data_IF_609558699410
#
_entry.id   IF_609558699410
#
_cell.length_a   1.000
_cell.length_b   1.000
_cell.length_c   1.000
_cell.angle_alpha   90.00
_cell.angle_beta   90.00
_cell.angle_gamma   90.00
#
_symmetry.space_group_name_H-M   'P 1'
#
loop_
_entity.id
_entity.type
_entity.pdbx_description
1 polymer ?
#
# COMPACT_ATOMS: atom_id res chain seq x y z
N UNK A 1 12.83 -2.09 3.01
CA UNK A 1 11.44 -1.36 3.01
C UNK A 1 11.00 -1.52 1.88
N UNK A 2 9.82 -2.53 1.61
CA UNK A 2 9.09 -2.52 0.22
C UNK A 2 8.35 -1.40 -0.28
N UNK A 3 8.38 -0.31 -1.25
CA UNK A 3 7.67 0.73 -1.83
C UNK A 3 6.70 -0.30 -2.69
N UNK A 4 5.41 -0.06 -2.44
CA UNK A 4 4.45 -0.39 -3.14
C UNK A 4 3.58 0.70 -3.82
N UNK A 5 3.71 0.23 -5.37
CA UNK A 5 3.03 1.93 -6.47
C UNK A 5 1.58 1.45 -6.13
N UNK A 6 0.84 2.24 -5.92
CA UNK A 6 -0.58 2.46 -5.79
C UNK A 6 -1.18 2.99 -7.21
N UNK A 7 -2.66 2.63 -7.43
CA UNK A 7 -3.15 3.07 -8.69
C UNK A 7 -2.36 2.90 -10.08
N UNK A 8 -1.77 1.54 -10.08
CA UNK A 8 -1.41 0.86 -11.23
C UNK A 8 -2.21 0.63 -12.43
N UNK A 9 -3.30 0.50 -12.45
CA UNK A 9 -4.29 -0.36 -13.28
C UNK A 9 -4.73 1.31 -14.19
N UNK A 10 -3.68 1.00 -15.28
CA UNK A 10 -3.61 1.63 -16.66
C UNK A 10 -3.31 0.98 -17.70
N UNK A 11 -4.06 1.28 -18.25
CA UNK A 11 -3.79 0.39 -19.95
C UNK A 11 -2.07 0.89 -20.32
N UNK A 12 -1.80 2.27 -20.28
CA UNK A 12 -0.68 2.24 -20.89
C UNK A 12 0.26 1.36 -20.54
N UNK A 13 0.28 1.29 -19.01
CA UNK A 13 1.71 0.45 -18.64
C UNK A 13 1.16 -0.96 -18.63
N UNK A 14 -0.24 -1.46 -18.39
CA UNK A 14 -0.41 -3.21 -19.34
C UNK A 14 0.67 -2.66 -20.74
N UNK A 15 -0.02 -2.65 -21.43
CA UNK A 15 0.68 -2.44 -22.64
C UNK A 15 2.03 -2.64 -22.82
N UNK A 16 3.04 -1.09 -22.00
CA UNK A 16 4.37 -0.87 -21.82
C UNK A 16 4.65 -2.38 -21.15
N UNK A 17 4.45 -3.02 -20.12
CA UNK A 17 4.95 -4.08 -19.44
C UNK A 17 4.61 -5.18 -20.13
N UNK A 18 3.55 -5.50 -21.09
CA UNK A 18 3.67 -6.54 -22.00
C UNK A 18 4.48 -6.50 -22.85
N UNK A 19 4.50 -5.54 -23.76
CA UNK A 19 5.89 -5.41 -24.75
C UNK A 19 6.81 -4.98 -24.90
N UNK A 20 7.31 -4.69 -23.33
CA UNK A 20 8.99 -4.70 -23.19
C UNK A 20 9.36 -6.13 -22.25
N UNK A 21 8.15 -7.01 -21.68
CA UNK A 21 8.23 -7.71 -20.73
C UNK A 21 9.38 -7.15 -19.46
N UNK A 22 8.90 -6.31 -19.31
CA UNK A 22 9.61 -5.66 -17.80
C UNK A 22 8.70 -6.20 -16.64
N UNK A 23 9.19 -6.50 -15.63
CA UNK A 23 8.66 -6.89 -14.22
C UNK A 23 8.28 -6.19 -13.68
N UNK A 24 6.82 -5.85 -13.07
CA UNK A 24 6.81 -4.98 -12.11
C UNK A 24 7.23 -5.35 -10.57
N UNK A 25 7.70 -4.94 -9.82
CA UNK A 25 8.32 -5.00 -8.41
C UNK A 25 6.88 -5.10 -7.25
N UNK A 26 6.17 -3.76 -6.22
CA UNK A 26 5.49 -3.89 -5.78
C UNK A 26 4.56 -3.15 -5.91
N UNK A 27 3.20 -3.85 -6.40
CA UNK A 27 2.16 -2.64 -6.25
C UNK A 27 0.93 -3.11 -5.42
N UNK A 28 0.33 -1.94 -5.08
CA UNK A 28 -0.88 -1.43 -4.40
C UNK A 28 -2.48 -1.29 -5.01
N UNK A 29 -3.19 -2.46 -5.18
CA UNK A 29 -4.40 -2.14 -6.29
C UNK A 29 -5.62 -1.78 -5.38
N UNK A 30 -6.25 -0.98 -5.12
CA UNK A 30 -7.93 -1.30 -4.60
C UNK A 30 -8.93 -1.57 -5.59
N UNK A 31 -9.48 -2.53 -4.16
CA UNK A 31 -10.65 -3.56 -4.50
C UNK A 31 -12.26 -2.55 -4.94
N UNK A 32 -12.49 -1.56 -4.89
CA UNK A 32 -12.88 -0.70 -5.30
C UNK A 32 -12.79 -0.44 -6.48
N UNK A 33 -11.55 -0.23 -7.40
CA UNK A 33 -12.03 0.12 -8.73
C UNK A 33 -11.72 -1.16 -9.08
N UNK A 34 -11.14 -2.54 -8.93
CA UNK A 34 -10.57 -3.64 -9.47
C UNK A 34 -12.05 -4.31 -9.79
N UNK A 35 -13.16 -4.14 -8.95
CA UNK A 35 -15.11 -4.18 -9.78
C UNK A 35 -15.21 -3.73 -10.77
N UNK A 36 -14.15 -2.78 -11.92
CA UNK A 36 -14.94 -2.35 -13.11
C UNK A 36 -14.29 -3.63 -13.80
N UNK A 37 -14.85 -4.25 -14.84
CA UNK A 37 -14.23 -5.37 -16.21
C UNK A 37 -12.46 -5.25 -16.55
N UNK A 38 -12.64 -3.99 -16.66
CA UNK A 38 -11.00 -3.65 -17.16
C UNK A 38 -9.64 -3.51 -16.04
N UNK A 39 -10.11 -2.78 -14.77
CA UNK A 39 -9.06 -3.03 -13.67
C UNK A 39 -9.12 -4.31 -13.43
N UNK A 40 -10.13 -5.25 -13.17
CA UNK A 40 -10.01 -6.44 -12.96
C UNK A 40 -9.18 -7.25 -13.78
N UNK A 41 -8.79 -7.54 -15.26
CA UNK A 41 -8.24 -7.84 -16.59
C UNK A 41 -6.69 -7.09 -15.96
N UNK A 42 -6.71 -5.99 -15.89
CA UNK A 42 -5.12 -4.81 -15.87
C UNK A 42 -4.57 -5.75 -14.27
N UNK A 43 -5.60 -6.03 -13.41
CA UNK A 43 -5.27 -6.35 -12.11
C UNK A 43 -4.65 -7.97 -12.33
N UNK A 44 -5.31 -8.98 -12.89
CA UNK A 44 -5.09 -10.39 -13.29
C UNK A 44 -3.55 -10.19 -14.11
N UNK A 45 -3.46 -9.69 -14.68
CA UNK A 45 -2.05 -9.02 -15.72
C UNK A 45 -1.08 -8.65 -14.76
N UNK A 46 -1.41 -7.72 -13.88
CA UNK A 46 -0.06 -7.54 -12.89
C UNK A 46 0.21 -8.40 -11.86
N UNK A 47 -0.89 -8.97 -11.17
CA UNK A 47 -0.84 -10.09 -10.18
C UNK A 47 0.50 -11.31 -10.93
N UNK A 48 -0.13 -11.70 -11.91
CA UNK A 48 1.09 -12.70 -12.73
C UNK A 48 2.33 -12.43 -12.68
N UNK A 49 2.80 -11.03 -13.37
CA UNK A 49 4.00 -10.11 -13.35
C UNK A 49 4.49 -9.77 -12.03
N UNK A 50 4.16 -9.36 -10.94
CA UNK A 50 4.58 -8.26 -9.86
C UNK A 50 5.29 -9.38 -8.98
N UNK A 51 6.05 -8.81 -8.25
CA UNK A 51 7.17 -9.68 -7.35
C UNK A 51 5.93 -9.50 -5.94
N UNK A 52 5.49 -8.42 -5.60
CA UNK A 52 4.32 -8.42 -4.26
C UNK A 52 3.15 -7.40 -4.50
N UNK A 53 2.04 -7.97 -4.35
CA UNK A 53 0.94 -7.18 -4.54
C UNK A 53 0.39 -6.63 -3.00
N UNK A 54 -0.31 -5.99 -2.75
CA UNK A 54 -1.08 -5.27 -1.22
C UNK A 54 -2.34 -5.18 -2.06
N UNK A 55 -3.48 -5.28 -1.33
CA UNK A 55 -4.94 -5.14 -2.23
C UNK A 55 -5.43 -3.81 -0.77
N UNK A 56 -5.97 -2.92 -1.11
CA UNK A 56 -6.55 -2.03 -0.33
C UNK A 56 -7.93 -2.43 -0.76
N UNK A 57 -8.96 -2.16 0.34
CA UNK A 57 -10.48 -2.36 0.11
C UNK A 57 -10.91 -1.06 -0.14
N UNK A 58 -10.72 0.23 -0.62
CA UNK A 58 -10.64 1.65 -1.40
C UNK A 58 -11.53 2.28 0.01
N UNK A 59 -11.33 1.93 0.84
CA UNK A 59 -11.90 2.68 1.92
C UNK A 59 -11.69 4.59 2.02
N UNK A 60 -10.94 4.42 1.51
CA UNK A 60 -10.34 6.65 1.17
C UNK A 60 -11.62 7.26 0.19
N UNK A 61 -12.09 5.91 -0.66
CA UNK A 61 -12.88 6.47 -1.90
C UNK A 61 -14.42 6.51 -1.32
N UNK A 62 -14.75 5.98 -0.22
CA UNK A 62 -16.08 5.95 0.55
C UNK A 62 -16.01 7.32 1.52
N UNK A 63 -15.52 8.16 1.43
CA UNK A 63 -15.40 9.64 2.32
C UNK A 63 -16.38 10.48 1.64
N UNK A 64 -16.79 10.01 0.74
CA UNK A 64 -17.47 10.95 0.18
C UNK A 64 -18.85 10.16 -0.61
N UNK A 65 -19.14 8.79 -0.60
CA UNK A 65 -20.00 8.25 -0.98
C UNK A 65 -21.40 8.41 0.09
N UNK A 66 -22.19 8.62 -0.51
CA UNK A 66 -23.64 8.14 -0.08
C UNK A 66 -24.00 6.89 -0.56
N UNK A 67 -25.10 6.47 0.81
CA UNK A 67 -25.69 5.06 0.08
C UNK A 67 -24.90 3.69 -0.27
N UNK A 68 -24.09 3.55 0.59
CA UNK A 68 -23.53 2.08 0.24
C UNK A 68 -23.68 0.98 1.31
N UNK A 69 -23.74 -0.36 1.68
CA UNK A 69 -24.11 -1.37 2.06
C UNK A 69 -22.40 -1.88 2.68
N UNK A 70 -21.99 -1.26 3.65
CA UNK A 70 -20.40 -1.96 3.95
C UNK A 70 -20.47 -3.32 4.32
N UNK A 71 -21.65 -3.86 4.67
CA UNK A 71 -21.53 -5.05 4.81
C UNK A 71 -21.49 -6.30 3.70
N UNK A 72 -22.53 -5.56 2.42
CA UNK A 72 -22.49 -6.69 1.92
C UNK A 72 -21.21 -6.39 0.36
N UNK A 73 -20.51 -4.89 0.63
CA UNK A 73 -19.00 -5.01 0.17
C UNK A 73 -18.41 -5.60 0.74
N UNK A 74 -18.09 -5.23 1.96
CA UNK A 74 -16.71 -6.41 2.63
C UNK A 74 -17.24 -7.95 2.40
N UNK A 75 -18.71 -8.57 2.30
CA UNK A 75 -18.88 -9.61 1.69
C UNK A 75 -18.68 -9.98 0.54
N UNK A 76 -18.24 -9.46 -1.08
CA UNK A 76 -17.89 -9.53 -1.87
C UNK A 76 -16.54 -9.27 -2.15
N UNK A 77 -15.97 -8.43 -1.02
CA UNK A 77 -14.65 -8.57 -0.97
C UNK A 77 -13.96 -9.44 -0.67
N UNK A 78 -14.38 -10.15 0.81
CA UNK A 78 -14.16 -11.41 0.53
C UNK A 78 -14.05 -12.38 -0.14
N UNK A 79 -15.31 -12.56 -1.07
CA UNK A 79 -15.31 -13.40 -2.19
C UNK A 79 -14.04 -13.67 -2.76
N UNK A 80 -13.86 -12.10 -3.45
CA UNK A 80 -12.65 -11.74 -4.34
C UNK A 80 -11.66 -12.04 -3.68
N UNK A 81 -11.12 -11.95 -2.55
CA UNK A 81 -10.24 -12.32 -1.55
C UNK A 81 -9.78 -13.71 -2.00
N UNK A 82 -11.00 -14.91 -1.62
CA UNK A 82 -11.23 -16.43 -2.16
C UNK A 82 -10.65 -16.93 -3.35
N UNK A 83 -11.18 -16.03 -4.28
CA UNK A 83 -10.65 -16.34 -5.71
C UNK A 83 -10.04 -15.74 -6.64
N UNK A 84 -8.88 -14.73 -5.61
CA UNK A 84 -8.00 -13.99 -6.02
C UNK A 84 -6.24 -14.38 -5.23
N UNK A 85 -6.57 -14.94 -4.32
CA UNK A 85 -5.25 -15.05 -3.44
C UNK A 85 -4.44 -15.68 -3.91
N UNK A 86 -3.14 -15.60 -4.00
CA UNK A 86 -1.61 -15.92 -4.43
C UNK A 86 -0.33 -15.87 -3.59
N UNK A 87 0.62 -16.60 -3.43
CA UNK A 87 1.34 -16.52 -2.83
C UNK A 87 2.67 -14.79 -2.96
N UNK A 88 2.15 -14.60 -3.97
CA UNK A 88 2.97 -12.95 -4.09
C UNK A 88 1.76 -11.91 -3.77
N UNK A 89 0.44 -12.04 -3.49
CA UNK A 89 -0.62 -11.61 -2.76
C UNK A 89 -0.17 -11.55 -1.67
N UNK A 90 1.01 -10.37 -0.91
CA UNK A 90 1.00 -10.10 0.42
C UNK A 90 0.34 -9.19 1.88
N UNK A 91 -1.15 -9.20 1.33
CA UNK A 91 -1.56 -8.94 2.30
C UNK A 91 -3.07 -8.10 1.98
N UNK A 92 -4.17 -8.00 2.22
CA UNK A 92 -5.33 -7.32 2.40
C UNK A 92 -5.83 -6.06 3.53
N UNK A 93 -6.14 -4.84 3.36
CA UNK A 93 -5.98 -3.77 3.48
C UNK A 93 -7.84 -4.14 4.09
N UNK A 94 -8.23 -3.85 5.54
CA UNK A 94 -9.62 -3.95 6.32
C UNK A 94 -10.20 -3.07 5.59
N UNK A 95 -11.41 -2.63 6.09
CA UNK A 95 -12.42 -1.20 5.62
C UNK A 95 -12.11 -0.51 6.38
N UNK A 96 -11.39 0.38 6.41
CA UNK A 96 -10.66 0.96 7.14
C UNK A 96 -11.58 2.75 7.29
N UNK A 97 -12.71 2.08 7.62
CA UNK A 97 -13.64 3.63 7.54
C UNK A 97 -14.65 4.31 9.23
N UNK A 98 -13.38 3.79 9.86
CA UNK A 98 -13.51 4.43 11.54
C UNK A 98 -14.70 5.58 11.52
N UNK A 99 -14.30 6.55 10.69
CA UNK A 99 -14.77 7.88 10.46
C UNK A 99 -16.27 7.97 10.10
N UNK A 100 -17.22 6.91 9.54
CA UNK A 100 -18.26 6.47 8.90
C UNK A 100 -19.32 5.71 9.83
N UNK A 101 -18.56 4.65 10.15
CA UNK A 101 -19.79 3.45 10.91
C UNK A 101 -18.86 3.13 12.54
N UNK A 102 -17.63 3.97 12.60
CA UNK A 102 -17.18 3.66 14.20
C UNK A 102 -16.46 2.23 14.27
N UNK A 103 -14.93 2.28 14.97
CA UNK A 103 -14.30 1.37 15.24
C UNK A 103 -15.34 0.03 15.98
N UNK A 104 -16.46 -0.07 16.40
CA UNK A 104 -16.95 -1.35 16.83
C UNK A 104 -17.47 -2.12 15.75
N UNK A 105 -18.28 -1.08 14.43
CA UNK A 105 -18.29 -1.48 13.42
C UNK A 105 -17.31 -1.86 12.01
N UNK A 106 -16.23 -1.48 11.95
CA UNK A 106 -14.89 -1.62 11.53
C UNK A 106 -14.63 -3.62 11.84
N UNK A 107 -14.47 -3.71 13.36
CA UNK A 107 -14.34 -4.69 13.87
C UNK A 107 -14.80 -6.00 13.21
N UNK A 108 -16.38 -5.66 13.31
CA UNK A 108 -17.21 -6.89 12.61
C UNK A 108 -17.06 -6.67 11.38
N UNK A 109 -16.79 -6.05 10.20
CA UNK A 109 -16.53 -6.12 9.17
C UNK A 109 -14.93 -6.62 8.67
N UNK A 110 -14.62 -7.00 9.80
CA UNK A 110 -13.13 -7.30 9.72
C UNK A 110 -12.68 -9.35 9.80
N UNK A 111 -14.06 -9.15 11.07
CA UNK A 111 -13.97 -10.59 11.06
C UNK A 111 -14.61 -11.32 9.54
N UNK A 112 -15.64 -10.71 8.68
CA UNK A 112 -15.94 -11.05 7.38
C UNK A 112 -14.77 -11.67 6.65
N UNK A 113 -13.45 -10.93 6.61
CA UNK A 113 -12.69 -11.02 6.23
C UNK A 113 -11.55 -11.60 6.74
N UNK A 114 -11.37 -11.93 8.18
CA UNK A 114 -10.48 -12.71 8.95
C UNK A 114 -11.14 -14.24 8.15
N UNK A 115 -12.71 -14.65 8.43
CA UNK A 115 -12.90 -16.13 7.91
C UNK A 115 -12.46 -16.53 6.47
N UNK A 116 -12.09 -15.45 5.47
CA UNK A 116 -11.24 -16.51 4.38
C UNK A 116 -9.94 -16.21 4.01
N UNK A 117 -9.03 -15.26 4.73
CA UNK A 117 -7.75 -15.13 4.85
C UNK A 117 -7.14 -14.75 6.34
N UNK A 118 -6.01 -15.09 6.64
CA UNK A 118 -4.99 -14.91 7.24
C UNK A 118 -4.38 -13.49 7.26
N UNK A 119 -4.19 -13.13 6.40
CA UNK A 119 -3.00 -12.04 5.42
C UNK A 119 -4.07 -10.26 5.47
N UNK A 120 -4.94 -10.24 6.35
CA UNK A 120 -6.02 -9.25 6.76
C UNK A 120 -4.64 -8.42 7.47
N UNK A 121 -4.53 -7.06 6.65
CA UNK A 121 -4.08 -5.86 7.43
C UNK A 121 -5.08 -4.77 8.12
N UNK A 122 -4.72 -4.95 9.65
CA UNK A 122 -5.69 -3.94 10.47
C UNK A 122 -4.84 -2.44 9.91
N UNK A 123 -5.45 -1.55 9.92
CA UNK A 123 -5.58 0.19 9.98
C UNK A 123 -5.40 0.58 11.34
N UNK A 124 -4.40 1.06 11.87
CA UNK A 124 -4.48 1.95 13.46
C UNK A 124 -4.66 3.20 13.27
N UNK A 125 -5.67 3.86 13.72
CA UNK A 125 -5.89 5.18 13.57
C UNK A 125 -5.22 6.53 15.16
N UNK A 126 -5.25 7.18 15.07
CA UNK A 126 -4.85 8.14 16.03
C UNK A 126 -5.39 8.13 17.34
N UNK A 127 -6.95 8.18 17.25
CA UNK A 127 -8.02 8.00 18.31
C UNK A 127 -8.06 7.00 18.91
N UNK A 128 -7.17 5.91 18.65
CA UNK A 128 -7.32 4.62 18.98
C UNK A 128 -6.24 4.58 20.30
N UNK A 129 -5.59 5.10 20.45
CA UNK A 129 -4.46 5.11 21.20
C UNK A 129 -3.61 4.23 21.22
N UNK A 130 -2.55 4.07 21.84
CA UNK A 130 -1.07 3.55 21.95
C UNK A 130 -1.28 1.85 22.44
N UNK A 131 -1.91 1.87 23.59
CA UNK A 131 -2.35 0.40 23.99
C UNK A 131 -3.01 -0.23 23.29
N UNK A 132 -4.19 0.42 22.04
CA UNK A 132 -4.81 -0.55 21.35
C UNK A 132 -4.23 -1.31 20.15
N UNK A 133 -2.55 -0.12 19.50
CA UNK A 133 -1.76 -0.79 18.52
C UNK A 133 -0.71 -1.80 19.22
N UNK A 134 -0.31 -1.99 20.75
CA UNK A 134 0.26 -2.66 21.03
C UNK A 134 -0.17 -4.28 20.79
N UNK A 135 -1.66 -4.21 21.07
CA UNK A 135 -2.52 -5.29 21.05
C UNK A 135 -2.91 -5.53 19.66
N UNK A 136 -2.77 -5.03 19.00
CA UNK A 136 -3.13 -5.14 17.74
C UNK A 136 -1.48 -5.88 16.86
N UNK A 137 -0.44 -5.52 17.14
CA UNK A 137 0.59 -6.16 16.77
C UNK A 137 1.03 -7.15 17.16
N UNK A 138 0.21 -7.66 18.90
CA UNK A 138 -0.11 -9.15 18.94
C UNK A 138 -0.66 -10.07 18.54
N UNK A 139 -1.80 -9.62 17.69
CA UNK A 139 -2.53 -10.26 17.25
C UNK A 139 -2.63 -10.48 15.83
N UNK A 140 -1.55 -9.85 14.88
CA UNK A 140 -1.55 -9.85 13.71
C UNK A 140 -0.17 -9.80 12.86
N UNK A 141 0.26 -10.63 12.23
CA UNK A 141 1.55 -10.99 11.52
C UNK A 141 2.06 -9.44 10.98
N UNK A 142 1.06 -8.64 9.97
CA UNK A 142 1.31 -7.50 9.58
C UNK A 142 0.05 -6.33 9.80
N UNK A 143 0.62 -4.92 10.40
CA UNK A 143 -0.70 -4.25 10.80
C UNK A 143 0.03 -2.97 10.19
N UNK A 144 -0.95 -1.85 9.70
CA UNK A 144 -0.89 -0.66 9.29
C UNK A 144 -1.02 0.54 9.89
N UNK A 145 -0.27 1.81 9.32
CA UNK A 145 -0.80 3.26 10.41
C UNK A 145 -0.50 4.06 8.88
N UNK A 146 -1.89 4.89 8.96
CA UNK A 146 -1.52 6.45 8.71
C UNK A 146 -0.15 7.34 8.49
N UNK A 147 0.30 7.18 7.35
CA UNK A 147 1.59 8.29 7.54
C UNK A 147 0.84 9.80 6.72
N UNK A 148 -0.31 9.59 6.48
CA UNK A 148 -0.69 11.35 5.70
C UNK A 148 -1.19 12.27 7.03
N UNK A 149 -1.22 13.51 6.42
CA UNK A 149 -0.61 14.51 7.81
C UNK A 149 -1.96 14.47 8.45
N UNK A 150 -3.54 14.60 8.03
CA UNK A 150 -4.37 14.64 8.60
C UNK A 150 -4.71 13.64 9.39
N UNK A 151 -4.43 12.19 8.53
CA UNK A 151 -5.32 10.98 9.48
C UNK A 151 -4.11 10.48 10.65
N UNK A 152 -2.83 10.60 9.88
CA UNK A 152 -1.47 9.98 10.93
C UNK A 152 -1.18 10.85 12.20
N UNK A 153 -0.01 10.20 12.49
CA UNK A 153 0.75 11.29 13.56
C UNK A 153 1.89 11.43 13.42
N UNK A 154 2.71 12.49 13.96
CA UNK A 154 4.31 13.28 13.31
C UNK A 154 4.81 12.32 13.26
N UNK A 155 5.94 12.10 11.94
CA UNK A 155 7.08 11.37 11.57
C UNK A 155 7.88 10.95 12.35
N UNK A 156 8.34 11.61 13.29
CA UNK A 156 9.01 11.08 14.30
C UNK A 156 8.48 9.85 15.37
N UNK A 157 7.24 9.97 15.28
CA UNK A 157 6.72 9.43 16.41
C UNK A 157 6.30 8.08 15.62
N UNK A 158 6.48 7.89 14.44
CA UNK A 158 6.24 6.77 13.91
C UNK A 158 7.54 5.88 13.77
N UNK A 159 8.67 5.95 14.42
CA UNK A 159 9.74 4.84 14.49
C UNK A 159 9.37 4.52 15.69
N UNK A 160 8.96 5.06 17.06
CA UNK A 160 8.51 4.25 18.01
C UNK A 160 7.62 3.18 17.68
N UNK A 161 6.54 3.54 16.92
CA UNK A 161 5.33 2.91 16.13
C UNK A 161 5.86 1.33 15.46
N UNK A 162 6.49 1.70 14.32
CA UNK A 162 7.74 0.41 14.17
C UNK A 162 8.43 -0.11 14.81
N UNK A 163 9.21 0.28 15.23
CA UNK A 163 10.15 -0.70 16.55
C UNK A 163 8.85 -1.18 17.23
N UNK A 164 8.07 -1.03 17.67
CA UNK A 164 7.13 -1.50 18.75
C UNK A 164 6.04 -2.58 18.07
N UNK A 165 5.72 -2.55 16.79
CA UNK A 165 5.73 -3.17 16.12
C UNK A 165 6.55 -4.89 15.91
N UNK A 166 7.77 -4.55 15.72
CA UNK A 166 8.92 -5.51 15.24
C UNK A 166 9.00 -5.94 16.86
N UNK A 167 8.69 -5.35 18.17
CA UNK A 167 9.58 -6.18 19.40
C UNK A 167 8.16 -7.19 19.06
N UNK A 168 6.96 -7.46 18.64
CA UNK A 168 5.71 -8.09 18.77
C UNK A 168 6.28 -9.24 17.39
N UNK A 169 6.91 -9.50 16.54
CA UNK A 169 7.41 -9.88 15.68
C UNK A 169 6.25 -9.76 14.29
N UNK A 170 6.20 -8.59 14.47
CA UNK A 170 4.59 -8.00 13.86
C UNK A 170 5.08 -6.87 12.51
N UNK A 171 5.04 -7.24 11.16
CA UNK A 171 5.16 -6.10 10.13
C UNK A 171 4.57 -4.70 10.23
N UNK A 172 5.21 -4.07 9.71
CA UNK A 172 4.04 -2.33 9.65
C UNK A 172 4.37 -1.76 8.27
N UNK A 173 3.16 -1.14 8.24
CA UNK A 173 2.82 -0.87 6.71
C UNK A 173 2.65 0.90 7.06
N UNK A 174 3.27 1.71 6.26
CA UNK A 174 3.20 3.14 6.12
C UNK A 174 2.29 3.52 5.28
N UNK A 175 1.17 3.79 5.52
CA UNK A 175 0.11 4.23 4.15
C UNK A 175 0.39 5.62 4.04
N UNK A 176 0.71 5.72 2.67
CA UNK A 176 1.03 7.21 2.04
C UNK A 176 2.52 7.33 2.47
N UNK A 177 3.37 6.52 2.90
CA UNK A 177 4.40 6.95 3.21
C UNK A 177 6.01 6.98 2.50
N UNK A 178 5.51 7.72 1.63
CA UNK A 178 7.10 7.91 0.93
C UNK A 178 7.55 9.11 0.59
N UNK A 179 7.36 10.06 2.20
CA UNK A 179 8.21 11.41 2.39
C UNK A 179 10.08 11.22 2.18
N UNK A 180 10.54 12.07 1.92
CA UNK A 180 11.89 11.52 2.28
C UNK A 180 12.76 11.27 3.38
N UNK A 181 11.67 12.19 4.44
CA UNK A 181 12.03 11.65 5.95
C UNK A 181 11.69 10.07 6.39
N UNK A 182 10.14 9.70 6.23
CA UNK A 182 9.68 8.12 6.50
C UNK A 182 10.91 7.06 5.49
N UNK A 183 10.86 7.41 4.31
CA UNK A 183 11.84 6.46 3.57
C UNK A 183 13.48 6.01 3.92
N UNK A 184 13.44 7.27 5.09
CA UNK A 184 15.26 6.91 5.71
C UNK A 184 15.44 6.59 6.46
N UNK A 185 14.32 7.09 7.22
CA UNK A 185 14.35 7.05 8.65
C UNK A 185 13.46 5.98 9.60
N UNK A 186 12.38 5.85 9.48
CA UNK A 186 11.17 4.98 9.90
C UNK A 186 11.32 3.62 9.28
N UNK A 187 11.71 2.54 10.44
CA UNK A 187 11.37 1.24 9.50
C UNK A 187 10.54 0.85 9.49
N UNK A 188 9.57 0.96 8.79
CA UNK A 188 8.53 -0.04 7.92
C UNK A 188 9.29 -1.12 7.26
N UNK A 189 8.72 -2.25 7.19
CA UNK A 189 8.37 -3.13 6.81
C UNK A 189 8.14 -2.63 4.61
N UNK A 190 7.10 -1.81 4.90
CA UNK A 190 6.24 -1.38 3.77
C UNK A 190 6.09 0.27 3.83
N UNK A 191 5.56 0.30 2.31
CA UNK A 191 4.76 2.08 2.51
C UNK A 191 4.55 1.67 0.78
N UNK A 192 2.82 2.56 0.84
CA UNK A 192 2.76 2.81 -0.60
C UNK A 192 3.02 4.37 -1.22
N UNK A 193 2.68 4.32 -2.16
CA UNK A 193 2.13 6.07 -3.39
C UNK A 193 1.58 6.19 -4.06
N UNK A 194 0.75 6.70 -4.19
CA UNK A 194 -0.11 6.88 -5.47
C UNK A 194 0.46 8.12 -5.77
N UNK A 195 1.27 9.17 -5.35
CA UNK A 195 2.17 10.36 -6.06
C UNK A 195 3.41 10.12 -7.44
N UNK A 196 3.68 8.97 -7.65
CA UNK A 196 4.52 8.77 -8.75
C UNK A 196 3.08 8.79 -10.00
N UNK A 197 2.05 8.78 -10.19
CA UNK A 197 1.52 9.28 -10.84
C UNK A 197 0.89 10.62 -10.98
N UNK A 198 1.41 11.45 -10.26
CA UNK A 198 1.00 12.69 -9.67
C UNK A 198 2.83 13.18 -10.38
N UNK A 199 3.26 12.51 -10.19
CA UNK A 199 4.54 12.99 -10.99
C UNK A 199 5.24 13.42 -11.87
N UNK A 200 4.62 11.82 -13.13
CA UNK A 200 4.63 11.60 -14.29
C UNK A 200 3.60 13.19 -15.19
N UNK A 201 2.19 12.86 -14.59
CA UNK A 201 1.62 13.91 -14.98
C UNK A 201 1.84 15.30 -14.98
N UNK A 202 2.16 15.63 -13.73
CA UNK A 202 2.98 17.03 -13.71
C UNK A 202 4.45 17.36 -14.17
N UNK A 203 4.83 16.54 -15.36
CA UNK A 203 6.45 16.27 -15.91
C UNK A 203 7.46 16.46 -15.49
N UNK A 204 7.28 16.29 -13.72
CA UNK A 204 9.09 15.82 -12.62
C UNK A 204 9.72 14.98 -12.89
N UNK A 205 10.54 14.63 -13.38
CA UNK A 205 11.09 13.53 -13.72
C UNK A 205 13.01 13.86 -13.06
N UNK A 206 13.56 13.49 -12.03
CA UNK A 206 14.44 13.68 -11.27
C UNK A 206 14.80 14.91 -11.34
N UNK A 207 13.54 15.77 -10.41
CA UNK A 207 13.69 17.08 -10.16
C UNK A 207 14.05 18.13 -11.12
N UNK A 208 14.24 17.61 -12.49
CA UNK A 208 14.12 18.44 -13.71
C UNK A 208 12.41 18.66 -14.31
N UNK A 209 12.41 19.95 -14.39
CA UNK A 209 10.83 20.19 -15.62
C UNK A 209 11.68 19.15 -16.51
N UNK A 210 10.94 18.66 -17.20
CA UNK A 210 10.13 17.99 -18.60
C UNK A 210 8.98 19.20 -19.30
N UNK A 211 9.11 19.20 -20.27
CA UNK A 211 8.31 20.39 -20.86
C UNK A 211 6.97 19.25 -20.98
N UNK A 212 6.00 20.15 -20.41
CA UNK A 212 4.89 19.15 -20.25
C UNK A 212 4.26 18.77 -21.84
N UNK A 213 4.70 19.50 -23.01
CA UNK A 213 4.21 19.51 -24.41
C UNK A 213 4.82 17.92 -25.23
N UNK A 214 5.95 18.11 -24.91
CA UNK A 214 7.26 17.21 -25.47
C UNK A 214 7.14 15.70 -25.56
N UNK A 215 5.99 15.35 -24.25
CA UNK A 215 5.29 13.92 -23.94
C UNK A 215 3.84 14.00 -23.86
N UNK A 216 4.08 12.30 -24.53
CA UNK A 216 2.04 11.74 -24.16
C UNK A 216 1.80 11.72 -22.59
N UNK A 217 0.91 11.20 -22.16
CA UNK A 217 0.05 11.22 -20.94
C UNK A 217 1.24 10.11 -20.68
N UNK A 218 0.75 8.78 -21.99
CA UNK A 218 1.34 7.39 -21.52
C UNK A 218 2.99 7.42 -21.05
N UNK A 219 3.83 8.05 -22.34
CA UNK A 219 5.43 8.01 -22.01
C UNK A 219 5.92 8.59 -20.55
N UNK A 220 4.80 9.52 -20.20
CA UNK A 220 4.92 10.40 -18.46
C UNK A 220 5.18 9.34 -17.47
N UNK A 221 4.17 8.68 -17.78
CA UNK A 221 3.95 7.35 -16.08
C UNK A 221 4.81 6.15 -16.71
N UNK A 222 5.01 5.99 -18.24
CA UNK A 222 6.22 4.95 -18.28
C UNK A 222 7.44 5.01 -17.79
N UNK A 223 8.10 6.53 -17.66
CA UNK A 223 9.33 7.30 -17.69
C UNK A 223 8.81 7.21 -15.78
N UNK A 224 7.68 7.55 -15.42
CA UNK A 224 7.37 7.47 -13.60
C UNK A 224 7.58 5.87 -13.32
N UNK A 225 7.01 4.91 -13.98
CA UNK A 225 7.17 3.85 -13.46
C UNK A 225 8.61 3.34 -13.27
N UNK A 226 9.27 3.33 -14.52
CA UNK A 226 11.18 3.28 -14.55
C UNK A 226 11.84 3.71 -13.42
N UNK A 227 11.34 4.92 -13.12
CA UNK A 227 12.64 5.74 -12.44
C UNK A 227 11.76 5.01 -10.63
N UNK A 228 10.38 5.15 -10.49
CA UNK A 228 9.90 4.48 -9.30
C UNK A 228 10.28 2.74 -8.97
N UNK A 229 10.21 2.39 -10.13
CA UNK A 229 11.00 1.12 -9.81
C UNK A 229 12.64 0.81 -9.45
N UNK A 230 13.09 1.97 -9.89
CA UNK A 230 14.59 2.20 -9.35
C UNK A 230 14.47 2.42 -8.02
N UNK A 231 13.65 3.17 -7.74
CA UNK A 231 13.30 3.65 -5.47
C UNK A 231 13.17 2.50 -5.04
N UNK A 232 11.63 1.62 -5.43
CA UNK A 232 11.68 0.11 -5.11
C UNK A 232 13.04 -0.29 -4.55
N UNK A 233 13.64 -0.87 -5.45
CA UNK A 233 14.81 -1.63 -5.61
C UNK A 233 16.20 -0.83 -4.68
N UNK A 234 16.25 -0.03 -4.51
CA UNK A 234 16.76 1.11 -3.60
C UNK A 234 16.87 0.83 -1.87
N UNK A 235 15.65 1.09 -2.23
CA UNK A 235 14.92 1.28 -0.56
C UNK A 235 14.78 0.26 0.23
N UNK A 236 14.53 -1.05 -0.58
CA UNK A 236 14.97 -2.55 -0.37
C UNK A 236 16.00 -3.02 -0.29
N UNK A 237 17.29 -2.54 -0.71
CA UNK A 237 18.28 -3.11 -0.62
C UNK A 237 19.05 -1.70 0.33
N UNK A 238 18.39 -0.38 0.78
CA UNK A 238 19.57 0.22 1.81
C UNK A 238 18.84 -0.26 3.30
N UNK A 239 16.91 -0.78 3.32
CA UNK A 239 16.97 -1.16 4.58
C UNK A 239 17.73 -2.48 5.06
N UNK A 240 17.51 -3.03 4.17
CA UNK A 240 17.94 -4.75 4.09
C UNK A 240 19.63 -4.23 5.00
N UNK A 241 20.44 -3.90 3.89
CA UNK A 241 21.62 -3.32 4.33
C UNK A 241 22.06 -2.85 6.04
N UNK A 242 21.00 -1.83 6.09
CA UNK A 242 20.74 -1.04 7.66
C UNK A 242 20.96 -2.22 8.35
N UNK A 243 19.68 -2.96 8.70
CA UNK A 243 18.71 -3.73 9.03
C UNK A 243 19.98 -4.89 9.58
N UNK A 244 20.92 -5.71 8.25
CA UNK A 244 22.09 -6.33 9.03
C UNK A 244 22.85 -5.62 10.27
N UNK A 245 23.63 -4.29 9.29
CA UNK A 245 24.58 -3.78 10.49
C UNK A 245 23.98 -3.51 11.50
N UNK A 246 22.88 -3.01 11.94
CA UNK A 246 22.20 -3.03 13.13
C UNK A 246 22.34 -4.19 13.93
N UNK A 247 21.84 -5.48 13.39
CA UNK A 247 21.98 -6.86 14.19
C UNK A 247 23.01 -7.25 14.49
N UNK A 248 24.52 -6.82 13.74
CA UNK A 248 25.80 -7.09 13.83
C UNK A 248 26.32 -6.10 14.53
N UNK A 249 25.44 -5.37 15.38
CA UNK A 249 26.43 -4.53 16.69
C UNK A 249 27.49 -3.31 15.85
N UNK A 250 27.63 -3.04 14.38
CA UNK A 250 28.23 -2.17 13.69
C UNK A 250 27.46 -0.91 13.33
N UNK A 251 27.46 -0.08 14.73
CA UNK A 251 26.78 1.51 14.20
C UNK A 251 28.03 2.29 14.04
#
# INVERSE_FOLDING_TARGET
>A
MNIFLAASEHQCLHNYVQETNIRPINHLFSYFYIQQKKMYEDYLFFKSKSERILIDSGAHTFHTAKDIDFTEFTVNYSKFIKQTDTSNVVGYFEMDIDNRIGFKNVLKLRKIIEEVTDKVIPVWHKNRGFKKFKRMCSNYDYVSISCLPIEGIPDHDLIKFANVAHDYDCKIHGLGGTRKFILNHVPFDSVDSASWLFSAVNGRYKSKHIDRNSLTYCEKLVLSLLDWRKKQRYYEKYWNEKNKRLKNGKI
#
